data_IF_258497687674
#
_entry.id   IF_258497687674
#
_cell.length_a   1.000
_cell.length_b   1.000
_cell.length_c   1.000
_cell.angle_alpha   90.00
_cell.angle_beta   90.00
_cell.angle_gamma   90.00
#
_symmetry.space_group_name_H-M   'P 1'
#
loop_
_entity.id
_entity.type
_entity.pdbx_description
1 polymer ?
#
# COMPACT_ATOMS: atom_id res chain seq x y z
N UNK A 1 -3.23 -41.57 -12.96
CA UNK A 1 -2.67 -41.68 -11.80
C UNK A 1 -1.67 -40.86 -11.38
N UNK A 2 -0.43 -40.97 -12.20
CA UNK A 2 0.68 -40.86 -12.01
C UNK A 2 1.09 -39.22 -12.80
N UNK A 3 -0.44 -38.81 -13.23
CA UNK A 3 -0.51 -37.28 -14.05
C UNK A 3 -1.07 -36.72 -13.10
N UNK A 4 -1.52 -36.82 -12.42
CA UNK A 4 -2.34 -35.90 -10.72
C UNK A 4 -0.91 -35.48 -9.75
N UNK A 5 -0.08 -36.45 -9.62
CA UNK A 5 1.02 -36.52 -8.41
C UNK A 5 1.59 -35.41 -9.52
N UNK A 6 2.06 -35.39 -10.50
CA UNK A 6 3.10 -34.52 -11.37
C UNK A 6 2.02 -33.20 -11.46
N UNK A 7 0.89 -33.07 -11.69
CA UNK A 7 0.43 -31.76 -11.74
C UNK A 7 -0.17 -30.66 -10.15
N UNK A 8 0.58 -31.93 -8.85
CA UNK A 8 0.36 -31.58 -7.57
C UNK A 8 1.90 -31.04 -7.32
N UNK A 9 2.42 -31.69 -8.12
CA UNK A 9 3.79 -31.21 -7.60
C UNK A 9 4.33 -29.62 -8.92
N UNK A 10 3.81 -29.92 -10.04
CA UNK A 10 3.76 -28.10 -10.33
C UNK A 10 3.58 -27.41 -9.81
N UNK A 11 2.01 -27.52 -9.31
CA UNK A 11 1.49 -26.53 -8.34
C UNK A 11 2.17 -26.21 -7.72
N UNK A 12 2.82 -27.07 -6.57
CA UNK A 12 3.50 -26.65 -5.32
C UNK A 12 4.75 -26.05 -5.31
N UNK A 13 5.09 -26.18 -6.88
CA UNK A 13 6.21 -25.29 -7.64
C UNK A 13 6.07 -23.98 -7.48
N UNK A 14 5.22 -23.97 -8.30
CA UNK A 14 4.63 -22.62 -8.19
C UNK A 14 4.22 -21.86 -7.27
N UNK A 15 3.57 -22.24 -5.90
CA UNK A 15 3.38 -21.33 -4.81
C UNK A 15 4.53 -21.21 -3.77
N UNK A 16 6.02 -21.97 -4.15
CA UNK A 16 7.11 -21.67 -3.72
C UNK A 16 7.65 -20.25 -4.33
N UNK A 17 7.35 -20.22 -5.36
CA UNK A 17 7.81 -18.76 -5.95
C UNK A 17 6.64 -18.10 -5.93
N UNK A 18 6.03 -17.74 -4.87
CA UNK A 18 4.79 -16.19 -4.50
C UNK A 18 5.66 -15.24 -4.20
N UNK A 19 5.29 -13.72 -4.92
CA UNK A 19 5.90 -13.20 -5.18
C UNK A 19 5.79 -12.24 -3.13
N UNK A 20 6.67 -11.60 -3.16
CA UNK A 20 6.58 -10.77 -2.13
C UNK A 20 5.58 -9.87 -2.11
N UNK A 21 4.34 -9.24 -1.44
CA UNK A 21 3.77 -8.14 -1.06
C UNK A 21 3.70 -7.20 -0.37
N UNK A 22 4.18 -6.14 -1.15
CA UNK A 22 4.04 -4.44 -0.07
C UNK A 22 3.31 -3.79 -0.22
N UNK A 23 2.59 -2.84 0.71
CA UNK A 23 1.99 -2.29 0.60
C UNK A 23 1.89 -0.41 1.58
N UNK A 24 2.24 0.51 0.85
CA UNK A 24 2.28 1.61 1.68
C UNK A 24 1.15 1.97 1.54
N UNK A 25 0.40 2.15 2.98
CA UNK A 25 -0.82 3.45 3.26
C UNK A 25 -0.88 4.58 4.07
N UNK A 26 -1.31 5.19 3.25
CA UNK A 26 -1.38 6.82 4.01
C UNK A 26 -2.69 7.39 4.14
N UNK A 27 -2.66 7.83 5.13
CA UNK A 27 -4.56 8.25 5.63
C UNK A 27 -3.99 9.76 6.67
N UNK A 28 -4.55 10.46 5.91
CA UNK A 28 -4.33 12.28 6.35
C UNK A 28 -5.73 12.68 6.87
N UNK A 29 -6.54 13.04 7.84
CA UNK A 29 -7.45 13.92 8.04
C UNK A 29 -7.42 15.15 9.24
N UNK A 30 -5.90 15.28 9.70
CA UNK A 30 -6.07 16.62 10.64
C UNK A 30 -5.32 17.24 10.46
N UNK A 31 -5.95 18.34 9.20
CA UNK A 31 -5.91 18.91 8.64
C UNK A 31 -6.22 20.68 9.23
N UNK A 32 -5.62 21.41 9.62
CA UNK A 32 -6.12 22.61 9.92
C UNK A 32 -7.31 23.25 9.50
N UNK A 33 -7.38 22.92 7.75
CA UNK A 33 -8.68 23.59 7.69
C UNK A 33 -8.83 22.50 6.75
N UNK A 34 -10.16 22.28 6.95
CA UNK A 34 -11.32 20.76 6.34
C UNK A 34 -10.56 19.58 6.42
N UNK A 35 -10.90 19.56 7.70
CA UNK A 35 -10.11 18.39 8.48
C UNK A 35 -11.15 17.11 7.91
N UNK A 36 -10.85 16.24 7.17
CA UNK A 36 -11.47 14.77 6.87
C UNK A 36 -11.86 14.12 8.12
N UNK A 37 -13.12 13.60 8.09
CA UNK A 37 -13.74 12.38 9.36
C UNK A 37 -13.53 11.05 9.00
N UNK A 38 -13.19 10.68 7.98
CA UNK A 38 -13.08 9.53 7.43
C UNK A 38 -11.71 8.92 7.07
N UNK A 39 -10.53 9.54 6.70
CA UNK A 39 -9.53 9.23 5.67
C UNK A 39 -8.41 8.23 6.77
N UNK A 40 -8.16 8.19 7.88
CA UNK A 40 -8.16 7.29 9.17
C UNK A 40 -8.48 5.95 9.05
N UNK A 41 -10.15 6.12 9.25
CA UNK A 41 -10.70 4.73 9.22
C UNK A 41 -10.58 4.02 8.14
N UNK A 42 -10.53 4.89 6.77
CA UNK A 42 -10.59 3.84 5.49
C UNK A 42 -9.31 3.63 5.21
N UNK A 43 -8.16 4.60 5.57
CA UNK A 43 -6.68 3.92 5.55
C UNK A 43 -6.15 2.44 7.04
N UNK A 44 -6.95 2.85 7.75
CA UNK A 44 -6.93 1.08 8.77
C UNK A 44 -7.63 0.07 8.04
N UNK A 45 -8.83 0.64 7.39
CA UNK A 45 -9.87 -0.59 6.63
C UNK A 45 -8.77 -1.63 6.05
N UNK A 46 -8.85 -0.97 4.81
CA UNK A 46 -7.68 -1.20 3.66
C UNK A 46 -6.57 -1.52 4.44
N UNK A 47 -5.82 -1.35 5.43
CA UNK A 47 -5.17 -2.20 5.91
C UNK A 47 -5.10 -3.68 6.35
N UNK A 48 -6.28 -3.46 6.77
CA UNK A 48 -6.57 -4.48 7.34
C UNK A 48 -7.03 -5.68 6.26
N UNK A 49 -7.49 -5.55 5.40
CA UNK A 49 -8.36 -5.86 4.10
C UNK A 49 -6.49 -6.74 3.28
N UNK A 50 -5.82 -5.67 3.27
CA UNK A 50 -4.41 -6.20 2.58
C UNK A 50 -3.80 -7.22 3.51
N UNK A 51 -3.70 -6.71 4.61
CA UNK A 51 -2.76 -8.01 5.48
C UNK A 51 -3.53 -9.26 5.47
N UNK A 52 -4.73 -9.41 5.06
CA UNK A 52 -5.66 -10.49 5.51
C UNK A 52 -5.21 -11.02 3.93
N UNK A 53 -5.13 -10.11 2.69
CA UNK A 53 -4.19 -10.80 1.28
C UNK A 53 -2.74 -11.10 1.17
N UNK A 54 -1.66 -10.97 2.63
CA UNK A 54 -0.67 -11.60 2.74
C UNK A 54 0.14 -10.34 2.08
N UNK A 55 0.07 -8.99 2.28
CA UNK A 55 0.57 -8.15 2.18
C UNK A 55 1.07 -7.35 3.38
N UNK A 56 2.59 -7.03 3.11
CA UNK A 56 2.88 -6.57 4.41
C UNK A 56 3.00 -5.23 4.41
N UNK A 57 2.28 -4.54 5.22
CA UNK A 57 1.84 -3.36 4.96
C UNK A 57 2.58 -2.06 5.85
N UNK A 58 2.74 -0.80 5.46
CA UNK A 58 3.10 0.41 6.45
C UNK A 58 1.58 1.40 6.37
N UNK A 59 1.47 1.69 7.40
CA UNK A 59 0.48 2.18 7.52
C UNK A 59 0.88 4.15 8.21
N UNK A 60 0.83 4.86 7.86
CA UNK A 60 1.17 6.40 7.96
C UNK A 60 -0.05 6.50 8.16
N UNK A 61 -0.11 7.16 9.33
CA UNK A 61 -1.18 8.73 9.99
C UNK A 61 -0.92 9.66 10.12
N UNK A 62 -1.90 10.95 9.60
CA UNK A 62 -1.64 11.97 9.71
C UNK A 62 -0.18 12.81 9.32
N UNK A 63 0.39 12.27 8.19
CA UNK A 63 2.14 12.43 8.13
C UNK A 63 1.92 13.89 7.31
N UNK A 64 2.56 14.57 7.35
CA UNK A 64 3.42 15.82 7.27
C UNK A 64 4.12 15.55 5.86
N UNK A 65 4.92 16.59 4.83
CA UNK A 65 5.33 16.72 3.77
C UNK A 65 6.84 15.77 4.49
N UNK A 66 7.42 15.77 5.10
CA UNK A 66 8.53 14.68 5.23
C UNK A 66 8.35 13.78 5.52
N UNK A 67 7.65 13.16 6.09
CA UNK A 67 7.51 11.94 7.06
C UNK A 67 6.38 11.08 5.57
N UNK A 68 5.43 11.90 4.58
CA UNK A 68 4.96 11.38 3.52
C UNK A 68 6.35 11.19 1.99
N UNK A 69 7.61 11.64 2.12
CA UNK A 69 8.52 11.55 1.35
C UNK A 69 9.10 10.52 1.64
N UNK A 70 9.59 10.48 3.18
CA UNK A 70 10.47 9.30 3.55
C UNK A 70 9.67 8.18 3.37
N UNK A 71 8.14 8.06 3.55
CA UNK A 71 7.73 6.88 3.35
C UNK A 71 7.94 6.30 2.26
N UNK A 72 7.10 7.25 1.23
CA UNK A 72 7.38 6.86 -0.33
C UNK A 72 8.86 6.13 -0.72
N UNK A 73 9.59 7.01 -0.23
CA UNK A 73 11.06 6.82 -0.44
C UNK A 73 11.12 5.44 -0.29
N UNK A 74 11.11 5.07 0.81
CA UNK A 74 11.73 3.71 1.54
C UNK A 74 10.66 2.63 0.96
N UNK A 75 9.30 2.65 0.37
CA UNK A 75 8.32 1.57 -0.61
C UNK A 75 9.24 1.21 -1.27
N UNK A 76 9.65 2.85 -2.13
CA UNK A 76 9.90 2.80 -3.47
C UNK A 76 10.93 1.96 -3.42
N UNK A 77 11.96 2.08 -2.40
CA UNK A 77 13.32 1.46 -2.28
C UNK A 77 13.04 -0.63 -2.20
N UNK A 78 11.93 -1.02 -1.46
CA UNK A 78 11.50 -2.56 -2.05
C UNK A 78 11.27 -2.66 -3.06
N UNK A 79 10.78 -2.03 -3.76
CA UNK A 79 10.30 -2.23 -5.54
C UNK A 79 11.32 -2.94 -6.02
N UNK A 80 10.92 -4.51 -6.65
CA UNK A 80 11.31 -5.09 -7.40
C UNK A 80 11.16 -5.75 -8.39
N UNK A 81 11.22 -6.42 -9.32
CA UNK A 81 10.64 -6.97 -10.34
C UNK A 81 9.92 -8.38 -9.58
N UNK A 82 10.44 -8.91 -8.46
CA UNK A 82 10.02 -10.18 -7.67
C UNK A 82 8.65 -9.24 -6.57
N UNK A 83 8.53 -8.08 -6.63
CA UNK A 83 7.09 -7.54 -5.67
C UNK A 83 6.21 -7.21 -6.10
N UNK A 84 5.29 -7.05 -5.46
CA UNK A 84 3.73 -6.97 -5.77
C UNK A 84 3.85 -5.78 -4.65
N UNK A 85 3.94 -4.17 -5.31
CA UNK A 85 3.98 -3.29 -4.38
C UNK A 85 2.32 -2.54 -4.76
N UNK A 86 1.54 -2.11 -3.70
CA UNK A 86 0.53 -1.14 -3.88
C UNK A 86 0.67 0.15 -2.80
N UNK A 87 0.37 0.51 -3.49
CA UNK A 87 0.10 1.81 -2.70
C UNK A 87 -1.61 2.29 -2.24
N UNK A 88 -1.80 3.17 -1.34
CA UNK A 88 -3.23 3.55 -0.94
C UNK A 88 -3.18 4.98 -0.35
N UNK A 89 -3.92 5.76 -0.75
CA UNK A 89 -3.53 7.03 -0.05
C UNK A 89 -5.41 7.73 0.22
N UNK A 90 -5.45 8.22 1.87
CA UNK A 90 -6.58 8.54 1.64
C UNK A 90 -6.47 10.03 2.48
N UNK A 91 -6.89 11.30 1.79
CA UNK A 91 -6.48 12.69 1.98
C UNK A 91 -7.25 13.38 1.39
N UNK A 92 -6.74 14.96 2.01
CA UNK A 92 -6.71 15.76 0.19
C UNK A 92 -5.61 15.41 -0.26
N UNK A 93 -6.31 15.69 -2.09
CA UNK A 93 -5.49 16.26 -2.88
C UNK A 93 -5.98 17.26 -4.19
N UNK A 94 -4.50 17.81 -4.75
CA UNK A 94 -5.29 18.94 -5.89
C UNK A 94 -5.04 18.12 -7.18
N UNK A 95 -5.67 18.30 -8.33
CA UNK A 95 -5.00 18.31 -9.53
C UNK A 95 -4.29 20.16 -10.11
N UNK A 96 -3.15 19.22 -10.63
CA UNK A 96 -2.86 20.87 -11.19
C UNK A 96 -2.08 20.68 -12.89
N UNK A 97 -2.16 21.22 -13.62
CA UNK A 97 -1.86 20.39 -15.00
C UNK A 97 -1.84 19.23 -15.52
N UNK A 98 -2.75 18.44 -14.78
CA UNK A 98 -2.86 17.25 -15.04
C UNK A 98 -2.11 16.03 -14.06
N UNK A 99 -1.04 17.23 -13.33
CA UNK A 99 -0.25 15.99 -12.18
C UNK A 99 -1.26 15.96 -11.16
N UNK A 100 -1.01 14.69 -10.47
CA UNK A 100 -1.53 14.78 -8.87
C UNK A 100 -0.80 14.88 -7.58
N UNK A 101 -1.23 16.04 -6.85
CA UNK A 101 -0.30 16.40 -5.90
C UNK A 101 -1.27 15.94 -4.63
N UNK A 102 -0.66 15.17 -3.53
CA UNK A 102 -0.90 14.74 -2.45
C UNK A 102 -1.12 16.08 -1.24
N UNK A 103 -2.11 15.78 -0.35
CA UNK A 103 -1.58 16.96 0.16
C UNK A 103 -1.06 16.60 1.72
N UNK A 104 -0.07 16.63 2.78
CA UNK A 104 -0.04 16.66 3.52
C UNK A 104 -0.55 17.55 4.75
N UNK A 105 -0.78 16.94 6.08
CA UNK A 105 -1.37 17.71 6.74
C UNK A 105 -0.24 18.92 7.21
N UNK A 106 0.40 19.31 7.28
CA UNK A 106 1.59 20.33 7.08
C UNK A 106 1.69 21.30 5.88
#
# INVERSE_FOLDING_TARGET
MNKLLTIALIFLSLSTFAQERIALVIGNSDYQVSALKNALNDAQDITKALEELDFRVTLVENADKRVMKDAIYEFSAKLNKDTVGLFYYAGHAVQYHGENYLIPIN
#
